data_IF_322795718952
#
_entry.id   IF_322795718952
#
_cell.length_a   1.000
_cell.length_b   1.000
_cell.length_c   1.000
_cell.angle_alpha   90.00
_cell.angle_beta   90.00
_cell.angle_gamma   90.00
#
_symmetry.space_group_name_H-M   'P 1'
#
loop_
_entity.id
_entity.type
_entity.pdbx_description
1 polymer ?
#
# COMPACT_ATOMS: atom_id res chain seq x y z
N UNK A 1 4.70 -8.42 13.52
CA UNK A 1 4.61 -7.53 12.68
C UNK A 1 5.56 -7.76 11.39
N UNK A 2 5.16 -8.08 10.32
CA UNK A 2 5.74 -8.65 9.12
C UNK A 2 6.81 -7.39 8.30
N UNK A 3 7.24 -7.74 8.13
CA UNK A 3 8.76 -6.93 6.91
C UNK A 3 9.25 -7.03 6.30
N UNK A 4 9.25 -5.96 4.80
CA UNK A 4 9.97 -6.83 3.55
C UNK A 4 11.55 -6.76 3.68
N UNK A 5 11.98 -7.77 2.77
CA UNK A 5 13.52 -8.17 2.67
C UNK A 5 13.88 -8.18 2.04
N UNK A 6 13.65 -8.58 0.81
CA UNK A 6 13.97 -8.03 -0.58
C UNK A 6 13.00 -7.78 -1.58
N UNK A 7 13.45 -6.81 -2.60
CA UNK A 7 13.02 -6.63 -3.93
C UNK A 7 13.61 -7.46 -5.39
N UNK A 8 12.77 -6.96 -6.32
CA UNK A 8 13.10 -7.27 -7.95
C UNK A 8 12.88 -6.37 -8.61
N UNK A 9 13.06 -5.00 -9.53
CA UNK A 9 12.34 -4.40 -10.28
C UNK A 9 13.09 -4.33 -11.76
N UNK A 10 11.97 -4.12 -12.57
CA UNK A 10 11.98 -4.07 -13.67
C UNK A 10 11.01 -2.73 -14.36
N UNK A 11 11.82 -2.62 -15.12
CA UNK A 11 11.01 -0.90 -16.00
C UNK A 11 11.31 -1.18 -17.38
N UNK A 12 10.34 -0.67 -18.36
CA UNK A 12 9.96 -0.17 -19.49
C UNK A 12 11.44 0.54 -20.11
N UNK A 13 11.28 -0.13 -21.15
CA UNK A 13 12.46 0.67 -22.39
C UNK A 13 11.67 2.04 -22.18
N UNK A 14 13.27 2.88 -22.55
CA UNK A 14 12.46 4.59 -22.90
C UNK A 14 12.50 5.33 -21.41
N UNK A 15 13.15 4.56 -20.10
CA UNK A 15 12.93 5.57 -19.26
C UNK A 15 14.70 6.42 -19.55
N UNK A 16 15.74 6.32 -20.36
CA UNK A 16 16.64 7.16 -20.63
C UNK A 16 16.17 7.96 -21.18
N UNK A 17 15.33 7.90 -22.05
CA UNK A 17 15.02 9.05 -23.10
C UNK A 17 13.52 10.18 -22.44
N UNK A 18 13.28 9.78 -21.08
CA UNK A 18 12.37 10.21 -20.74
C UNK A 18 12.84 11.27 -19.58
N UNK A 19 14.03 11.02 -19.29
CA UNK A 19 14.54 11.81 -17.87
C UNK A 19 13.65 10.97 -16.66
N UNK A 20 13.36 10.15 -16.89
CA UNK A 20 12.40 9.46 -15.76
C UNK A 20 13.03 7.65 -14.77
N UNK A 21 13.34 8.49 -13.49
CA UNK A 21 13.95 7.55 -13.02
C UNK A 21 13.77 6.06 -12.95
N UNK A 22 12.83 5.59 -12.93
CA UNK A 22 12.06 4.60 -12.87
C UNK A 22 11.36 3.85 -14.43
N UNK A 23 11.82 4.77 -15.16
CA UNK A 23 11.03 4.64 -16.28
C UNK A 23 9.39 5.10 -16.79
N UNK A 24 9.12 4.45 -17.70
CA UNK A 24 7.50 4.74 -18.26
C UNK A 24 6.62 3.98 -17.42
N UNK A 25 6.90 2.81 -16.84
CA UNK A 25 6.49 1.46 -16.03
C UNK A 25 7.48 1.19 -15.48
N UNK A 26 7.19 1.22 -14.39
CA UNK A 26 7.93 0.01 -13.18
C UNK A 26 6.95 -0.87 -12.78
N UNK A 27 7.28 -2.23 -12.66
CA UNK A 27 7.24 -3.30 -11.73
C UNK A 27 8.15 -3.57 -11.03
N UNK A 28 7.53 -3.89 -9.77
CA UNK A 28 8.20 -4.11 -8.67
C UNK A 28 7.83 -5.38 -8.03
N UNK A 29 8.76 -6.50 -7.53
CA UNK A 29 8.09 -7.46 -6.35
C UNK A 29 8.76 -7.69 -5.70
N UNK A 30 8.29 -7.69 -4.65
CA UNK A 30 8.45 -7.71 -2.83
C UNK A 30 8.51 -9.13 -2.22
N UNK A 31 9.31 -9.72 -1.94
CA UNK A 31 9.06 -10.60 -0.47
C UNK A 31 9.16 -10.34 0.82
N UNK A 32 8.12 -10.77 1.57
CA UNK A 32 8.53 -10.24 2.84
C UNK A 32 9.24 -11.53 3.92
N UNK A 33 9.81 -11.26 5.04
CA UNK A 33 9.64 -12.30 6.04
C UNK A 33 9.57 -13.17 6.59
N UNK A 34 8.16 -13.23 6.02
CA UNK A 34 6.78 -14.20 6.03
C UNK A 34 6.56 -14.78 4.66
N UNK A 35 7.00 -14.47 3.90
CA UNK A 35 6.78 -14.96 2.41
C UNK A 35 5.89 -14.44 2.13
N UNK A 36 4.99 -13.57 2.13
CA UNK A 36 4.00 -12.41 1.76
C UNK A 36 4.41 -12.05 0.42
N UNK A 37 4.09 -12.14 -1.11
CA UNK A 37 4.58 -11.49 -2.13
C UNK A 37 4.10 -9.95 -2.12
N UNK A 38 4.46 -8.87 -2.75
CA UNK A 38 3.69 -7.67 -2.97
C UNK A 38 4.39 -7.35 -4.70
N UNK A 39 3.20 -6.95 -5.49
CA UNK A 39 3.51 -6.52 -6.34
C UNK A 39 2.75 -4.49 -6.31
N UNK A 40 4.17 -3.90 -6.83
CA UNK A 40 4.35 -2.67 -6.93
C UNK A 40 4.09 -2.30 -8.01
N UNK A 41 3.15 -1.70 -9.07
CA UNK A 41 3.34 -0.89 -10.27
C UNK A 41 3.12 0.78 -10.32
N UNK A 42 4.70 1.08 -11.00
CA UNK A 42 4.01 2.71 -11.60
C UNK A 42 3.88 2.73 -12.92
N UNK A 43 2.93 3.49 -13.31
CA UNK A 43 2.84 3.55 -14.50
C UNK A 43 2.21 4.98 -14.60
N UNK A 44 2.77 6.50 -15.10
CA UNK A 44 2.54 7.47 -15.16
C UNK A 44 2.33 8.17 -16.69
N UNK A 45 2.52 7.31 -17.47
CA UNK A 45 2.97 7.70 -18.86
C UNK A 45 1.64 6.81 -19.76
N UNK A 46 1.49 6.09 -19.26
CA UNK A 46 0.14 5.34 -19.97
C UNK A 46 -1.02 5.76 -20.42
N UNK A 47 -1.79 5.56 -21.61
CA UNK A 47 -3.27 5.91 -21.73
C UNK A 47 -3.80 4.74 -21.12
N UNK A 48 -4.17 4.68 -19.60
CA UNK A 48 -4.81 3.66 -18.98
C UNK A 48 -6.13 4.38 -18.30
N UNK A 49 -7.09 4.07 -17.54
CA UNK A 49 -8.01 4.63 -16.81
C UNK A 49 -7.49 4.45 -15.39
N UNK A 50 -7.20 5.16 -14.57
CA UNK A 50 -6.85 5.59 -13.45
C UNK A 50 -7.56 3.77 -12.31
N UNK A 51 -6.06 3.69 -11.98
CA UNK A 51 -6.14 2.43 -11.34
C UNK A 51 -5.22 2.35 -9.81
N UNK A 52 -5.00 2.15 -8.71
CA UNK A 52 -3.64 1.53 -7.85
C UNK A 52 -3.81 0.02 -7.69
N UNK A 53 -3.95 -0.82 -8.51
CA UNK A 53 -4.08 -2.29 -8.27
C UNK A 53 -4.52 -2.75 -6.84
N UNK A 54 -4.88 -2.13 -6.03
CA UNK A 54 -5.27 -2.56 -4.54
C UNK A 54 -5.75 -3.92 -4.63
N UNK A 55 -5.14 -4.81 -4.55
CA UNK A 55 -5.75 -6.62 -4.64
C UNK A 55 -4.88 -7.00 -3.71
N UNK A 56 -5.65 -7.72 -2.72
CA UNK A 56 -5.22 -8.51 -1.68
C UNK A 56 -5.38 -10.00 -1.98
N UNK A 57 -4.88 -10.70 -2.18
CA UNK A 57 -5.25 -12.11 -1.97
C UNK A 57 -4.77 -13.00 -0.64
N UNK A 58 -5.59 -13.69 0.15
CA UNK A 58 -5.57 -13.90 1.55
C UNK A 58 -5.67 -15.73 1.26
N UNK A 59 -5.69 -16.69 2.02
CA UNK A 59 -5.72 -17.85 2.01
C UNK A 59 -7.26 -17.88 1.87
N UNK A 60 -8.11 -17.29 2.64
CA UNK A 60 -9.70 -17.30 3.12
C UNK A 60 -10.46 -16.79 2.17
N UNK A 61 -9.88 -15.49 1.66
CA UNK A 61 -10.26 -14.52 0.80
C UNK A 61 -9.71 -13.21 0.08
N UNK A 62 -10.39 -13.12 -1.05
CA UNK A 62 -9.78 -11.99 -2.00
C UNK A 62 -10.59 -10.82 -1.75
N UNK A 63 -9.59 -9.79 -2.24
CA UNK A 63 -10.05 -8.38 -2.02
C UNK A 63 -9.63 -7.42 -3.09
N UNK A 64 -10.27 -6.64 -3.82
CA UNK A 64 -10.13 -5.86 -5.21
C UNK A 64 -11.07 -4.87 -4.80
N UNK A 65 -10.04 -3.45 -4.95
CA UNK A 65 -10.72 -2.20 -5.09
C UNK A 65 -11.36 -2.06 -7.15
N UNK A 66 -10.30 -2.06 -7.48
CA UNK A 66 -9.90 -1.61 -8.91
C UNK A 66 -10.33 -2.95 -9.69
N UNK A 67 -10.77 -2.80 -11.17
CA UNK A 67 -12.03 -1.28 -11.76
C UNK A 67 -12.71 -1.66 -11.11
N UNK A 68 -13.44 -2.57 -10.65
CA UNK A 68 -14.36 -3.07 -9.75
C UNK A 68 -14.50 -3.32 -8.06
N UNK A 69 -14.96 -3.11 -7.50
CA UNK A 69 -14.93 -3.56 -6.06
C UNK A 69 -15.46 -4.91 -6.27
N UNK A 70 -14.69 -5.96 -5.70
CA UNK A 70 -14.79 -6.71 -5.82
C UNK A 70 -14.25 -7.85 -4.26
N UNK A 71 -15.10 -8.85 -4.04
CA UNK A 71 -14.68 -9.45 -2.64
C UNK A 71 -15.30 -11.05 -2.91
N UNK A 72 -14.29 -11.61 -2.77
CA UNK A 72 -14.81 -13.48 -2.45
C UNK A 72 -14.30 -13.93 -1.11
N UNK A 73 -15.28 -14.38 -0.25
CA UNK A 73 -14.06 -14.99 0.89
C UNK A 73 -15.03 -16.23 1.11
N UNK A 74 -14.69 -16.95 -0.25
CA UNK A 74 -14.39 -18.26 -0.49
C UNK A 74 -15.80 -19.22 -0.10
N UNK A 75 -16.90 -18.69 0.16
CA UNK A 75 -18.34 -18.91 -0.51
C UNK A 75 -18.77 -18.30 -1.34
N UNK A 76 -19.15 -17.48 -1.60
CA UNK A 76 -19.34 -15.98 -2.01
C UNK A 76 -18.53 -15.13 -2.74
N UNK A 77 -18.74 -14.50 -3.94
CA UNK A 77 -18.35 -13.53 -4.44
C UNK A 77 -19.35 -12.51 -4.54
N UNK A 78 -18.74 -11.04 -4.31
CA UNK A 78 -19.42 -9.83 -4.63
C UNK A 78 -18.96 -9.22 -5.10
N UNK A 79 -19.61 -8.11 -5.74
CA UNK A 79 -18.85 -7.07 -6.51
C UNK A 79 -19.89 -5.78 -6.55
N UNK A 80 -19.12 -4.59 -6.90
CA UNK A 80 -19.87 -3.45 -7.04
C UNK A 80 -19.95 -3.20 -5.64
N UNK A 81 -21.67 -2.44 -5.43
CA UNK A 81 -21.82 -1.76 -4.04
C UNK A 81 -22.27 -3.12 -3.13
N UNK A 82 -22.39 -4.31 -3.70
CA UNK A 82 -22.65 -5.44 -3.00
C UNK A 82 -21.28 -5.83 -1.80
N UNK A 83 -20.00 -5.45 -2.81
CA UNK A 83 -19.17 -5.71 -1.97
C UNK A 83 -18.46 -4.73 -1.52
N UNK A 84 -19.00 -3.06 -1.50
CA UNK A 84 -18.89 -2.28 -0.42
C UNK A 84 -19.66 -2.35 0.61
N UNK A 85 -20.55 -3.03 0.33
CA UNK A 85 -21.52 -3.07 1.91
C UNK A 85 -20.89 -4.55 2.65
N UNK A 86 -20.25 -5.46 1.98
CA UNK A 86 -19.90 -6.56 2.54
C UNK A 86 -18.73 -6.23 3.13
N UNK A 87 -18.04 -5.02 2.86
CA UNK A 87 -16.43 -4.57 3.20
C UNK A 87 -16.65 -3.40 4.34
N UNK A 88 -17.94 -2.74 4.58
CA UNK A 88 -18.03 -1.79 5.75
C UNK A 88 -18.39 -2.46 6.75
N UNK A 89 -18.90 -3.74 6.99
CA UNK A 89 -18.87 -4.36 8.37
C UNK A 89 -17.50 -4.84 8.68
N UNK A 90 -16.37 -4.45 7.98
CA UNK A 90 -14.92 -4.53 8.74
C UNK A 90 -14.39 -3.61 8.94
N UNK A 91 -15.31 -2.51 8.81
CA UNK A 91 -14.39 -0.81 9.77
C UNK A 91 -14.51 -0.88 10.43
N UNK A 92 -13.36 0.17 11.07
CA UNK A 92 -13.23 -0.20 12.47
C UNK A 92 -14.26 1.34 12.74
N UNK A 93 -14.77 1.37 13.68
CA UNK A 93 -15.88 2.25 14.09
C UNK A 93 -15.76 3.49 14.11
N UNK A 94 -14.13 3.49 15.08
CA UNK A 94 -13.77 4.84 15.29
C UNK A 94 -13.08 5.28 13.51
N UNK A 95 -12.68 4.94 12.57
CA UNK A 95 -12.32 5.56 11.70
C UNK A 95 -13.39 5.94 10.92
N UNK A 96 -14.23 5.03 10.95
CA UNK A 96 -15.69 5.25 10.20
C UNK A 96 -16.32 6.19 10.89
N UNK A 97 -16.22 6.39 12.43
CA UNK A 97 -17.07 7.63 12.80
C UNK A 97 -16.45 9.62 12.61
N UNK A 98 -14.95 8.97 12.28
CA UNK A 98 -13.85 9.91 12.01
C UNK A 98 -14.05 10.58 10.55
N UNK A 99 -14.15 9.65 9.72
CA UNK A 99 -14.72 9.36 8.54
C UNK A 99 -16.14 10.60 8.48
N UNK A 100 -17.47 10.07 8.93
CA UNK A 100 -18.29 10.82 8.87
C UNK A 100 -18.52 11.99 9.20
N UNK A 101 -17.64 12.51 10.26
CA UNK A 101 -17.69 13.28 11.25
C UNK A 101 -16.69 14.53 9.82
N UNK A 102 -15.47 14.26 9.45
CA UNK A 102 -15.02 15.03 8.35
C UNK A 102 -15.97 15.30 7.26
N UNK A 103 -16.94 14.31 6.86
CA UNK A 103 -18.04 14.87 5.95
C UNK A 103 -18.54 15.31 6.32
N UNK A 104 -19.61 15.29 7.32
CA UNK A 104 -20.13 16.76 7.97
C UNK A 104 -19.82 17.75 7.91
N UNK A 105 -18.47 17.89 8.34
CA UNK A 105 -17.59 19.19 8.64
C UNK A 105 -17.26 19.96 7.27
N UNK A 106 -17.66 19.31 6.08
CA UNK A 106 -17.48 19.69 4.92
C UNK A 106 -15.49 19.47 4.46
N UNK A 107 -15.19 19.28 5.32
CA UNK A 107 -13.34 19.40 4.77
C UNK A 107 -13.16 18.87 3.88
N UNK A 108 -12.13 19.47 2.91
CA UNK A 108 -11.76 18.92 1.47
C UNK A 108 -11.68 17.57 1.52
N UNK A 109 -11.02 16.81 2.38
CA UNK A 109 -10.92 15.52 2.00
C UNK A 109 -11.28 14.79 3.52
N UNK A 110 -11.76 14.42 3.90
CA UNK A 110 -12.16 13.40 4.87
C UNK A 110 -11.11 12.56 5.21
N UNK A 111 -10.95 11.62 4.65
CA UNK A 111 -9.51 10.56 4.46
C UNK A 111 -8.68 11.59 5.20
N UNK A 112 -7.86 12.40 4.99
CA UNK A 112 -6.83 13.01 5.52
C UNK A 112 -7.17 13.35 6.81
N UNK A 113 -8.05 13.94 7.11
CA UNK A 113 -9.39 14.68 8.52
C UNK A 113 -8.99 13.19 9.37
N UNK A 114 -9.31 12.62 9.55
CA UNK A 114 -9.58 11.10 10.08
C UNK A 114 -8.47 10.84 10.37
N UNK A 115 -7.11 10.63 8.97
CA UNK A 115 -5.83 10.29 9.88
C UNK A 115 -5.14 11.05 10.78
N UNK A 116 -5.20 12.56 10.52
CA UNK A 116 -4.54 14.26 11.37
C UNK A 116 -5.48 13.36 12.62
N UNK A 117 -6.70 13.14 12.78
CA UNK A 117 -7.62 13.36 14.14
C UNK A 117 -7.01 12.01 14.77
N UNK A 118 -6.95 11.03 14.13
CA UNK A 118 -6.32 9.67 15.19
C UNK A 118 -4.75 10.09 15.23
N UNK A 119 -3.88 10.67 14.24
CA UNK A 119 -2.57 11.11 14.67
C UNK A 119 -2.36 11.73 16.34
N UNK A 120 -3.35 12.88 16.36
CA UNK A 120 -3.55 14.09 17.10
C UNK A 120 -3.75 12.96 18.71
N UNK A 121 -5.46 12.34 18.41
CA UNK A 121 -5.76 11.50 19.23
C UNK A 121 -4.60 10.59 19.89
N UNK A 122 -3.35 9.75 19.18
CA UNK A 122 -2.19 8.93 20.03
C UNK A 122 -1.68 9.61 20.65
N UNK A 123 -1.36 10.63 20.02
CA UNK A 123 -0.40 11.40 20.50
C UNK A 123 -0.37 12.49 22.29
N UNK A 124 -1.86 12.74 22.26
CA UNK A 124 -2.46 13.35 23.28
C UNK A 124 -2.90 12.30 24.76
N UNK A 125 -3.24 10.79 24.38
CA UNK A 125 -3.33 10.00 25.15
C UNK A 125 -2.17 8.79 25.07
N UNK A 126 -0.98 8.95 24.90
CA UNK A 126 0.64 8.67 24.86
C UNK A 126 0.27 7.13 24.13
N UNK A 127 -0.86 7.18 23.20
CA UNK A 127 -0.82 6.06 22.27
C UNK A 127 0.25 5.30 21.42
N UNK A 128 0.60 4.54 20.82
CA UNK A 128 1.35 3.93 19.85
C UNK A 128 0.70 4.57 18.57
N UNK A 129 1.87 5.11 17.41
CA UNK A 129 1.11 5.81 16.58
C UNK A 129 0.72 4.15 15.64
N UNK A 130 -0.15 4.18 14.52
CA UNK A 130 -0.76 3.33 13.60
C UNK A 130 0.72 3.01 12.62
N UNK A 131 1.17 3.94 12.76
CA UNK A 131 2.23 4.08 11.49
C UNK A 131 3.48 4.82 12.12
N UNK A 132 4.49 4.22 12.67
CA UNK A 132 5.72 4.86 13.14
C UNK A 132 6.67 5.61 11.86
N UNK A 133 7.73 6.14 12.29
CA UNK A 133 8.71 6.54 11.78
C UNK A 133 9.41 5.25 10.77
N UNK A 134 9.84 3.92 11.60
CA UNK A 134 10.43 2.96 10.76
C UNK A 134 10.07 2.57 9.68
N UNK A 135 8.13 2.34 10.22
CA UNK A 135 7.33 1.88 8.80
C UNK A 135 7.54 3.16 7.43
N UNK A 136 7.77 4.43 7.84
CA UNK A 136 7.44 5.12 7.10
C UNK A 136 9.09 5.35 6.15
N UNK A 137 10.57 4.47 6.86
CA UNK A 137 11.68 4.28 6.38
C UNK A 137 11.72 3.66 5.33
N UNK A 138 10.97 1.82 6.24
CA UNK A 138 11.08 0.71 5.14
C UNK A 138 10.36 0.94 3.84
N UNK A 139 8.73 1.75 3.93
CA UNK A 139 8.20 1.82 2.84
C UNK A 139 8.87 3.12 1.59
N UNK A 140 9.40 4.40 2.39
CA UNK A 140 10.15 5.13 1.53
C UNK A 140 11.71 4.55 0.63
N UNK A 141 12.18 4.00 1.49
CA UNK A 141 13.38 3.84 0.66
C UNK A 141 13.34 2.39 -0.64
N UNK A 142 12.05 2.18 -0.55
CA UNK A 142 11.82 1.29 -2.11
C UNK A 142 11.33 2.18 -3.07
N UNK A 143 11.48 3.08 -3.29
CA UNK A 143 12.19 4.37 -4.37
C UNK A 143 13.17 3.96 -4.88
N UNK A 144 14.04 4.19 -3.98
CA UNK A 144 15.98 3.93 -4.48
C UNK A 144 16.03 2.45 -4.57
N UNK A 145 15.45 1.59 -4.03
CA UNK A 145 15.84 0.36 -4.05
C UNK A 145 15.41 -0.32 -5.35
N UNK A 146 14.00 0.25 -5.27
CA UNK A 146 13.81 -0.22 -6.95
C UNK A 146 14.60 0.42 -7.89
N UNK A 147 15.13 1.57 -8.14
CA UNK A 147 15.85 2.07 -9.07
C UNK A 147 16.92 1.38 -9.64
N UNK A 148 17.65 1.14 -8.07
CA UNK A 148 19.04 0.40 -7.59
C UNK A 148 18.70 -1.18 -8.60
N UNK A 149 17.84 -2.08 -8.06
CA UNK A 149 17.32 -3.17 -8.52
C UNK A 149 17.22 -3.10 -10.39
N UNK A 150 16.55 -1.93 -10.51
CA UNK A 150 16.22 -2.25 -12.48
C UNK A 150 17.26 -1.71 -13.01
N UNK A 151 18.25 -0.89 -12.81
CA UNK A 151 19.37 -0.11 -13.17
C UNK A 151 20.65 -1.38 -13.10
N UNK A 152 20.98 -2.32 -12.05
CA UNK A 152 21.49 -3.52 -12.32
C UNK A 152 20.75 -4.45 -12.78
N UNK A 153 20.45 -4.53 -14.13
CA UNK A 153 19.85 -5.74 -14.59
C UNK A 153 18.50 -6.77 -13.62
N UNK A 154 18.02 -5.83 -12.74
CA UNK A 154 16.70 -6.26 -12.05
C UNK A 154 17.57 -7.32 -11.27
N UNK A 155 18.82 -6.97 -10.59
CA UNK A 155 19.19 -8.12 -9.51
C UNK A 155 18.63 -7.71 -8.43
N UNK A 156 18.57 -8.56 -7.28
CA UNK A 156 17.80 -8.45 -6.30
C UNK A 156 18.64 -7.73 -5.21
N UNK A 157 17.73 -7.11 -4.95
CA UNK A 157 18.03 -5.93 -3.21
C UNK A 157 17.68 -6.55 -2.28
N UNK A 158 18.50 -5.90 -1.10
CA UNK A 158 17.92 -6.42 0.10
C UNK A 158 17.55 -4.96 0.97
N UNK A 159 16.29 -5.07 1.58
CA UNK A 159 15.81 -3.92 2.60
C UNK A 159 16.14 -4.07 3.89
N UNK A 160 16.58 -3.03 3.69
CA UNK A 160 17.53 -2.86 5.19
C UNK A 160 16.60 -2.99 6.29
N UNK A 161 17.12 -3.28 7.32
CA UNK A 161 16.91 -3.41 8.64
C UNK A 161 16.51 -1.88 9.12
N UNK A 162 15.42 -1.43 9.69
CA UNK A 162 15.12 0.12 10.27
C UNK A 162 14.95 0.23 11.52
N UNK A 163 14.66 -0.94 11.87
CA UNK A 163 14.54 -0.89 13.45
C UNK A 163 15.20 -2.58 14.36
N UNK A 164 16.34 -2.28 14.24
CA UNK A 164 17.09 -3.64 14.96
C UNK A 164 16.53 -4.29 16.22
N UNK A 165 15.62 -4.00 16.82
CA UNK A 165 14.93 -4.58 17.87
C UNK A 165 13.63 -5.00 17.82
N UNK A 166 13.20 -4.50 16.47
CA UNK A 166 11.86 -5.42 15.80
C UNK A 166 12.37 -7.04 15.68
N UNK A 167 12.08 -7.76 17.46
CA UNK A 167 12.10 -9.49 16.68
C UNK A 167 10.58 -9.64 16.33
N UNK A 168 10.89 -10.58 15.32
CA UNK A 168 9.79 -10.44 14.84
C UNK A 168 8.35 -11.80 15.70
N UNK A 169 7.67 -10.80 16.29
CA UNK A 169 6.78 -11.66 17.18
C UNK A 169 5.79 -12.06 16.18
#
# INVERSE_FOLDING_TARGET
TDRMVQLVSMTSAGAKEAGLPLGRVNTTLIQTARGVSIMLQLDVTTHRPYNRLQTVCGTKAFVQKYPVPTVNNGEECFTGDAAERYMSQFDAADAAQLLRKGEAMKVPNAMNYAMDARLIYCLNNGLPLDIDVYDAAEWSCLTELTRISAQNCCKPVEIPVFCPNMSLK
#
